data_IF_903952368023
#
_entry.id   IF_903952368023
#
_cell.length_a   1.000
_cell.length_b   1.000
_cell.length_c   1.000
_cell.angle_alpha   90.00
_cell.angle_beta   90.00
_cell.angle_gamma   90.00
#
_symmetry.space_group_name_H-M   'P 1'
#
loop_
_entity.id
_entity.type
_entity.pdbx_description
1 polymer ?
#
# COMPACT_ATOMS: atom_id res chain seq x y z
N UNK A 1 5.78 33.90 -1.94
CA UNK A 1 7.18 33.66 -2.16
C UNK A 1 6.74 32.79 -3.71
N UNK A 2 8.06 32.77 -4.43
CA UNK A 2 8.24 32.22 -5.77
C UNK A 2 8.58 30.73 -5.24
N UNK A 3 7.51 29.94 -6.26
CA UNK A 3 7.59 28.38 -5.72
C UNK A 3 8.76 28.07 -6.82
N UNK A 4 10.05 27.37 -7.22
CA UNK A 4 11.07 27.16 -7.81
C UNK A 4 11.09 25.61 -8.59
N UNK A 5 11.44 25.32 -9.44
CA UNK A 5 10.97 23.67 -10.11
C UNK A 5 11.84 23.11 -9.46
N UNK A 6 13.28 23.21 -8.69
CA UNK A 6 13.81 22.53 -7.88
C UNK A 6 12.57 22.34 -6.57
N UNK A 7 11.61 22.94 -5.87
CA UNK A 7 11.43 22.92 -4.61
C UNK A 7 9.99 21.58 -5.19
N UNK A 8 9.33 21.81 -6.54
CA UNK A 8 8.44 21.02 -6.62
C UNK A 8 9.27 19.58 -6.92
N UNK A 9 10.20 19.86 -7.74
CA UNK A 9 11.23 18.34 -7.82
C UNK A 9 11.75 17.47 -6.34
N UNK A 10 11.76 18.48 -5.00
CA UNK A 10 12.56 18.00 -3.96
C UNK A 10 11.12 17.56 -3.44
N UNK A 11 9.87 18.34 -3.46
CA UNK A 11 8.61 17.42 -2.75
C UNK A 11 8.07 16.18 -3.77
N UNK A 12 8.01 15.90 -4.90
CA UNK A 12 7.56 14.91 -5.88
C UNK A 12 8.85 14.04 -5.27
N UNK A 13 9.96 14.07 -4.85
CA UNK A 13 10.77 13.07 -5.10
C UNK A 13 10.50 12.53 -3.30
N UNK A 14 9.74 13.39 -2.50
CA UNK A 14 9.32 13.25 -0.83
C UNK A 14 7.95 12.13 -1.28
N UNK A 15 7.09 12.70 -2.07
CA UNK A 15 5.77 11.95 -1.98
C UNK A 15 5.06 11.13 -3.43
N UNK A 16 5.93 11.10 -4.27
CA UNK A 16 5.73 10.74 -5.51
C UNK A 16 4.35 11.22 -6.37
N UNK A 17 3.44 12.57 -6.22
CA UNK A 17 2.67 12.55 -6.57
C UNK A 17 3.19 13.95 -7.62
N UNK A 18 2.05 13.90 -8.55
CA UNK A 18 2.27 14.65 -9.84
C UNK A 18 2.83 15.93 -9.74
N UNK A 19 3.79 16.60 -10.82
CA UNK A 19 4.27 17.89 -10.59
C UNK A 19 3.40 19.14 -10.59
N UNK A 20 2.22 19.01 -11.27
CA UNK A 20 1.45 20.06 -11.17
C UNK A 20 0.32 19.79 -9.21
N UNK A 21 0.27 18.69 -9.16
CA UNK A 21 -0.27 18.71 -7.72
C UNK A 21 1.02 19.12 -6.66
N UNK A 22 1.94 18.65 -6.48
CA UNK A 22 3.11 19.33 -6.05
C UNK A 22 2.85 20.40 -6.21
N UNK A 23 3.16 21.28 -7.01
CA UNK A 23 3.35 22.90 -6.98
C UNK A 23 1.99 23.31 -6.64
N UNK A 24 0.86 22.96 -6.89
CA UNK A 24 -0.33 23.58 -6.22
C UNK A 24 -0.38 23.48 -4.43
N UNK A 25 0.59 22.04 -3.90
CA UNK A 25 0.54 22.02 -2.72
C UNK A 25 1.29 22.61 -2.22
N UNK A 26 2.52 22.90 -2.39
CA UNK A 26 3.72 24.52 -2.64
C UNK A 26 2.94 25.80 -2.38
N UNK A 27 2.14 26.50 -3.20
CA UNK A 27 1.42 27.29 -2.88
C UNK A 27 0.51 27.92 -1.54
N UNK A 28 -0.14 26.46 -2.11
CA UNK A 28 -1.27 26.74 -0.86
C UNK A 28 -0.38 26.39 0.65
N UNK A 29 0.36 25.81 0.50
CA UNK A 29 1.37 25.92 1.82
C UNK A 29 2.12 27.01 2.16
N UNK A 30 2.54 28.06 1.25
CA UNK A 30 3.77 29.27 1.30
C UNK A 30 4.99 28.60 1.11
N UNK A 31 5.16 27.69 0.39
CA UNK A 31 6.46 26.91 0.17
C UNK A 31 6.56 25.69 1.26
N UNK A 32 6.11 25.85 2.26
CA UNK A 32 5.97 24.71 3.25
C UNK A 32 6.25 23.23 2.67
N UNK A 33 7.32 22.71 2.48
CA UNK A 33 7.20 21.54 1.70
C UNK A 33 6.85 20.20 2.67
N UNK A 34 6.95 20.42 4.34
CA UNK A 34 6.24 19.24 4.78
C UNK A 34 4.52 18.92 4.88
N UNK A 35 4.07 20.76 5.08
CA UNK A 35 2.96 20.56 5.24
C UNK A 35 2.01 20.26 3.49
N UNK A 36 2.75 20.40 2.44
CA UNK A 36 2.43 20.24 0.88
C UNK A 36 2.22 18.70 1.17
N UNK A 37 3.36 18.15 1.59
CA UNK A 37 3.50 16.44 1.65
C UNK A 37 2.13 15.62 2.32
N UNK A 38 1.88 16.38 3.59
CA UNK A 38 0.79 16.19 4.39
C UNK A 38 -0.69 16.09 3.74
N UNK A 39 -0.76 17.56 3.12
CA UNK A 39 -2.15 17.73 2.24
C UNK A 39 -2.19 17.08 0.76
N UNK A 40 -1.42 16.77 0.05
CA UNK A 40 -0.64 15.22 -0.57
C UNK A 40 -1.32 13.88 -0.42
N UNK A 41 -0.74 14.08 0.93
CA UNK A 41 -1.24 12.93 1.51
C UNK A 41 -2.54 12.45 1.88
N UNK A 42 -2.91 13.47 2.38
CA UNK A 42 -4.48 13.71 2.78
C UNK A 42 -5.49 13.87 1.57
N UNK A 43 -4.93 14.18 0.61
CA UNK A 43 -5.75 14.15 -1.02
C UNK A 43 -5.78 12.93 -1.51
N UNK A 44 -4.73 12.07 -1.30
CA UNK A 44 -4.34 10.82 -2.21
C UNK A 44 -5.85 9.67 -1.44
N UNK A 45 -5.45 9.97 0.09
CA UNK A 45 -6.21 8.94 0.59
C UNK A 45 -8.05 9.36 -0.04
N UNK A 46 -8.06 10.99 -0.14
CA UNK A 46 -9.89 10.85 -0.57
C UNK A 46 -9.82 10.90 -1.97
N UNK A 47 -8.94 10.39 -2.35
CA UNK A 47 -9.02 10.37 -3.58
C UNK A 47 -9.63 8.85 -3.88
N UNK A 48 -8.86 7.95 -2.95
CA UNK A 48 -8.69 6.46 -2.89
C UNK A 48 -9.90 6.46 -2.12
N UNK A 49 -10.14 6.99 -0.99
CA UNK A 49 -12.03 7.06 -0.67
C UNK A 49 -13.10 6.79 -1.88
N UNK A 50 -12.60 7.55 -3.02
CA UNK A 50 -13.75 7.95 -3.68
C UNK A 50 -13.83 6.82 -5.14
N UNK A 51 -12.56 6.21 -4.64
CA UNK A 51 -12.72 4.89 -5.97
C UNK A 51 -12.53 3.39 -5.36
N UNK A 52 -13.00 3.62 -4.08
CA UNK A 52 -13.12 2.19 -3.05
C UNK A 52 -14.00 1.18 -3.52
N UNK A 53 -15.11 1.61 -4.12
CA UNK A 53 -16.16 1.26 -4.58
C UNK A 53 -16.03 0.36 -6.20
N UNK A 54 -15.09 0.92 -6.86
CA UNK A 54 -14.67 0.44 -8.41
C UNK A 54 -14.42 -0.91 -8.30
N UNK A 55 -14.73 -1.48 -9.36
CA UNK A 55 -14.48 -2.69 -9.86
C UNK A 55 -12.76 -3.07 -10.18
N UNK A 56 -12.48 -4.31 -9.39
CA UNK A 56 -11.17 -4.36 -9.91
C UNK A 56 -10.99 -5.88 -10.06
N UNK A 57 -11.21 -6.04 -11.29
CA UNK A 57 -11.43 -7.38 -12.10
C UNK A 57 -10.23 -7.56 -12.98
N UNK A 58 -8.93 -7.44 -12.74
CA UNK A 58 -7.74 -7.17 -13.42
C UNK A 58 -6.79 -7.23 -12.01
N UNK A 59 -5.72 -7.58 -12.42
CA UNK A 59 -4.32 -7.40 -11.16
C UNK A 59 -3.72 -8.57 -11.48
N UNK A 60 -2.19 -8.92 -10.51
CA UNK A 60 -1.59 -10.34 -10.68
C UNK A 60 -1.33 -11.13 -9.64
N UNK A 61 -0.70 -11.88 -9.57
CA UNK A 61 -0.51 -12.71 -8.22
C UNK A 61 1.06 -12.81 -7.55
N UNK A 62 1.68 -12.06 -7.22
CA UNK A 62 3.01 -11.67 -6.84
C UNK A 62 3.38 -12.96 -5.66
N UNK A 63 4.79 -13.18 -5.57
CA UNK A 63 5.11 -14.54 -4.99
C UNK A 63 6.61 -13.43 -4.19
N UNK A 64 6.73 -13.68 -3.18
CA UNK A 64 8.00 -13.67 -2.33
C UNK A 64 8.62 -15.00 -1.53
N UNK A 65 10.06 -15.40 -1.62
CA UNK A 65 10.10 -16.19 -1.16
C UNK A 65 11.73 -15.78 0.12
N UNK A 66 11.61 -15.93 1.18
CA UNK A 66 12.34 -15.32 2.07
C UNK A 66 13.69 -16.38 1.97
N UNK A 67 15.28 -15.67 1.87
CA UNK A 67 16.50 -15.84 1.52
C UNK A 67 16.56 -17.34 2.52
N UNK A 68 17.18 -18.39 2.13
CA UNK A 68 17.02 -19.82 2.52
C UNK A 68 15.52 -20.90 2.64
N UNK A 69 14.42 -20.25 1.46
CA UNK A 69 13.91 -20.83 1.20
C UNK A 69 12.52 -21.56 2.63
N UNK A 70 12.77 -21.11 3.59
CA UNK A 70 12.00 -21.48 5.08
C UNK A 70 10.65 -20.60 5.12
N UNK A 71 10.75 -19.08 5.06
CA UNK A 71 9.29 -18.40 4.85
C UNK A 71 8.86 -18.11 3.19
N UNK A 72 7.85 -18.27 2.94
CA UNK A 72 7.24 -17.29 1.85
C UNK A 72 5.55 -17.17 2.16
N UNK A 73 5.10 -16.22 0.43
CA UNK A 73 4.11 -15.36 0.85
C UNK A 73 3.58 -15.46 -0.33
N UNK A 74 2.64 -15.11 -0.62
CA UNK A 74 1.66 -15.19 -2.23
C UNK A 74 0.91 -14.38 -1.79
N UNK A 75 0.48 -13.09 -2.69
CA UNK A 75 -0.44 -12.07 -2.71
C UNK A 75 -1.54 -11.92 -3.88
N UNK A 76 -2.36 -11.59 -4.05
CA UNK A 76 -3.64 -11.17 -4.90
C UNK A 76 -3.29 -10.02 -4.78
N UNK A 77 -3.19 -8.86 -5.56
CA UNK A 77 -2.95 -7.52 -5.97
C UNK A 77 -4.25 -7.55 -7.31
N UNK A 78 -5.54 -6.51 -6.71
CA UNK A 78 -6.16 -6.11 -7.92
C UNK A 78 -6.13 -4.88 -8.26
N UNK A 79 -6.66 -4.49 -9.23
CA UNK A 79 -6.58 -2.95 -10.37
C UNK A 79 -7.91 -3.25 -10.95
N UNK A 80 -8.34 -1.76 -11.28
CA UNK A 80 -9.07 -1.99 -12.42
C UNK A 80 -9.03 -2.36 -13.94
N UNK A 81 -7.70 -2.05 -14.56
CA UNK A 81 -7.29 -2.49 -15.92
C UNK A 81 -6.04 -3.62 -15.86
N UNK A 82 -5.76 -4.06 -16.65
CA UNK A 82 -4.76 -4.81 -17.14
C UNK A 82 -2.94 -4.44 -17.98
N UNK A 83 -3.29 -2.47 -18.03
CA UNK A 83 -2.24 -1.52 -17.95
C UNK A 83 -1.89 -1.36 -16.97
N UNK A 84 -2.89 -0.96 -15.67
CA UNK A 84 -1.54 -0.99 -14.41
C UNK A 84 -1.43 -2.28 -13.89
N UNK A 85 -1.97 -3.09 -14.29
CA UNK A 85 -1.16 -4.47 -13.53
C UNK A 85 0.07 -4.72 -14.30
N UNK A 86 0.28 -4.00 -15.37
CA UNK A 86 1.66 -4.47 -15.85
C UNK A 86 2.49 -3.40 -15.68
N UNK A 87 2.64 -1.92 -15.22
CA UNK A 87 3.33 -1.27 -14.52
C UNK A 87 4.03 -1.58 -13.38
N UNK A 88 5.70 -1.10 -13.21
CA UNK A 88 6.59 -1.32 -12.60
C UNK A 88 6.51 -0.90 -11.45
N UNK A 89 5.19 0.22 -11.11
CA UNK A 89 5.12 0.34 -10.23
C UNK A 89 3.95 -0.48 -9.06
N UNK A 90 3.06 -1.16 -9.94
CA UNK A 90 2.11 -2.30 -8.87
C UNK A 90 2.89 -3.40 -9.29
N UNK A 91 3.73 -4.17 -9.50
CA UNK A 91 4.56 -4.89 -9.48
C UNK A 91 5.46 -4.84 -7.99
N UNK A 92 6.33 -3.62 -8.28
CA UNK A 92 6.74 -2.86 -7.05
C UNK A 92 6.28 -3.38 -5.83
N UNK A 93 4.76 -2.41 -5.88
CA UNK A 93 3.79 -2.72 -4.62
C UNK A 93 3.60 -3.86 -4.43
N UNK A 94 2.86 -4.84 -5.33
CA UNK A 94 2.68 -6.00 -5.09
C UNK A 94 3.89 -6.84 -4.35
N UNK A 95 5.31 -7.00 -4.80
CA UNK A 95 6.28 -7.52 -4.29
C UNK A 95 6.57 -6.83 -2.87
N UNK A 96 6.37 -5.74 -2.78
CA UNK A 96 6.56 -5.31 -0.86
C UNK A 96 5.48 -5.91 -0.01
N UNK A 97 4.56 -5.79 -0.92
CA UNK A 97 3.39 -6.73 -0.06
C UNK A 97 3.23 -7.89 -0.06
N UNK A 98 3.58 -8.82 -0.69
CA UNK A 98 4.45 -9.78 -0.58
C UNK A 98 5.31 -10.32 0.27
N UNK A 99 6.53 -9.23 0.48
CA UNK A 99 7.54 -9.34 1.24
C UNK A 99 6.91 -8.82 2.81
N UNK A 100 6.16 -7.87 3.05
CA UNK A 100 5.42 -7.52 4.19
C UNK A 100 4.55 -9.21 4.76
N UNK A 101 4.33 -9.31 4.79
CA UNK A 101 3.65 -10.64 4.53
C UNK A 101 4.28 -11.79 4.98
N UNK A 102 5.42 -11.95 4.26
CA UNK A 102 6.78 -13.04 4.81
C UNK A 102 7.20 -12.86 6.50
N UNK A 103 7.35 -11.33 6.18
CA UNK A 103 8.40 -10.67 7.53
C UNK A 103 7.32 -10.71 8.61
N UNK A 104 5.81 -10.13 8.36
CA UNK A 104 5.27 -9.71 9.61
C UNK A 104 4.13 -10.47 10.04
N UNK A 105 3.68 -11.71 9.19
CA UNK A 105 2.79 -12.76 9.37
C UNK A 105 1.20 -12.34 9.95
N UNK A 106 0.75 -11.29 9.06
CA UNK A 106 -0.78 -10.78 9.32
C UNK A 106 -1.49 -11.93 9.11
N UNK A 107 -2.68 -11.66 10.19
CA UNK A 107 -3.86 -12.91 10.06
C UNK A 107 -4.91 -12.78 9.43
N UNK A 108 -5.58 -10.96 8.87
CA UNK A 108 -6.48 -10.15 8.12
C UNK A 108 -5.21 -9.24 7.58
N UNK A 109 -6.74 -8.79 6.49
CA UNK A 109 -5.62 -7.71 5.53
C UNK A 109 -6.49 -6.24 6.12
N UNK A 110 -7.55 -6.64 6.62
CA UNK A 110 -8.38 -5.38 7.43
C UNK A 110 -8.79 -5.59 8.96
N UNK A 111 -9.18 -4.44 9.51
CA UNK A 111 -9.78 -4.69 11.17
C UNK A 111 -11.37 -5.22 11.12
N UNK A 112 -11.55 -5.30 9.91
CA UNK A 112 -13.03 -5.03 9.60
C UNK A 112 -13.22 -6.59 9.46
N UNK A 113 -12.33 -7.56 8.75
CA UNK A 113 -12.19 -9.06 9.07
C UNK A 113 -12.12 -9.69 10.10
N UNK A 114 -11.76 -9.18 11.06
CA UNK A 114 -11.85 -9.26 12.65
C UNK A 114 -12.99 -9.93 13.28
N UNK A 115 -13.20 -11.55 13.46
CA UNK A 115 -14.07 -11.44 14.13
C UNK A 115 -14.80 -11.00 15.37
N UNK A 116 -15.79 -10.67 15.62
CA UNK A 116 -16.34 -10.53 17.17
C UNK A 116 -15.98 -10.93 18.01
N UNK A 117 -15.59 -9.93 19.12
CA UNK A 117 -14.82 -10.90 20.52
C UNK A 117 -13.51 -11.27 20.12
N UNK A 118 -12.86 -11.29 19.23
CA UNK A 118 -11.35 -11.18 18.99
C UNK A 118 -10.59 -10.23 19.77
N UNK A 119 -9.72 -10.11 20.83
CA UNK A 119 -8.78 -9.03 20.67
C UNK A 119 -7.50 -9.46 20.24
N UNK A 120 -7.27 -8.49 19.22
CA UNK A 120 -6.06 -8.50 18.56
C UNK A 120 -5.71 -7.10 18.54
N UNK A 121 -4.22 -7.07 18.59
CA UNK A 121 -3.64 -5.89 18.15
C UNK A 121 -3.54 -5.95 16.64
N UNK A 122 -4.43 -4.25 15.90
CA UNK A 122 -4.95 -4.53 14.98
C UNK A 122 -3.49 -4.66 14.10
N UNK A 123 -2.32 -3.11 14.15
CA UNK A 123 -0.61 -3.24 14.68
C UNK A 123 -0.12 -4.27 13.78
N UNK A 124 -0.38 -5.51 14.29
CA UNK A 124 0.11 -7.03 14.39
C UNK A 124 -0.76 -8.10 13.36
N UNK A 125 -1.73 -7.66 13.83
CA UNK A 125 -2.72 -9.05 13.08
C UNK A 125 -3.19 -8.48 11.48
N UNK A 126 -3.44 -7.26 11.29
CA UNK A 126 -4.00 -6.24 10.05
C UNK A 126 -3.22 -5.58 9.38
N UNK A 127 -2.82 -6.81 7.98
CA UNK A 127 -1.89 -5.71 6.93
C UNK A 127 -1.86 -4.66 6.95
N UNK A 128 -3.39 -3.72 6.43
CA UNK A 128 -2.94 -2.48 6.02
C UNK A 128 -2.57 -1.71 7.10
N UNK A 129 -2.67 -2.05 8.24
CA UNK A 129 -2.36 -1.44 9.80
C UNK A 129 -1.24 -1.83 10.06
N UNK A 130 -0.35 -2.73 9.90
CA UNK A 130 0.88 -2.69 9.99
C UNK A 130 1.83 -1.46 9.21
N UNK A 131 2.82 -1.32 10.34
CA UNK A 131 4.18 -0.36 9.66
C UNK A 131 4.81 -1.24 8.62
N UNK A 132 5.07 -0.01 7.55
CA UNK A 132 5.83 -0.92 6.65
C UNK A 132 7.40 -1.42 6.43
N UNK A 133 7.86 -2.53 6.59
CA UNK A 133 9.34 -3.10 7.40
C UNK A 133 10.38 -2.34 6.69
N UNK A 134 10.32 -1.88 5.19
CA UNK A 134 11.35 -1.03 4.47
C UNK A 134 11.39 0.36 4.89
N UNK A 135 10.19 1.19 5.42
CA UNK A 135 9.81 2.46 6.38
C UNK A 135 8.82 2.44 7.05
N UNK A 136 9.05 2.20 8.79
CA UNK A 136 8.10 2.31 9.47
C UNK A 136 7.11 3.55 9.70
N UNK A 137 7.79 4.65 9.22
CA UNK A 137 7.15 5.73 9.27
C UNK A 137 5.84 5.65 8.44
N UNK A 138 5.84 5.05 7.39
CA UNK A 138 4.65 4.73 6.58
C UNK A 138 4.04 3.51 6.94
N UNK A 139 2.52 3.33 6.55
CA UNK A 139 1.77 1.98 7.14
C UNK A 139 1.71 1.45 5.96
N UNK A 140 1.23 -0.10 5.64
CA UNK A 140 1.28 -0.51 4.46
C UNK A 140 -0.28 0.01 3.17
N UNK A 141 -1.03 0.44 4.29
CA UNK A 141 -2.56 1.07 3.71
C UNK A 141 -1.74 2.67 2.99
N UNK A 142 -0.63 3.38 3.27
CA UNK A 142 -0.18 4.20 2.53
C UNK A 142 0.66 4.51 1.13
N UNK A 143 0.98 3.04 1.19
CA UNK A 143 1.76 2.27 -0.23
C UNK A 143 0.55 2.30 -1.27
N UNK A 144 -0.52 1.52 -0.89
CA UNK A 144 -1.67 1.31 -1.78
C UNK A 144 -1.97 2.64 -2.24
N UNK A 145 -2.66 3.58 -1.33
CA UNK A 145 -2.71 4.94 -1.53
C UNK A 145 -2.32 6.14 -2.51
N UNK A 146 -1.06 5.72 -2.38
CA UNK A 146 0.13 6.39 -3.28
C UNK A 146 -0.49 5.47 -4.92
N UNK A 147 -0.04 4.71 -4.76
CA UNK A 147 -0.55 3.74 -6.27
C UNK A 147 -1.42 4.20 -6.65
N UNK A 148 -2.60 4.25 -5.76
CA UNK A 148 -4.18 4.59 -6.75
C UNK A 148 -3.86 6.14 -6.94
N UNK A 149 -3.55 6.98 -6.36
CA UNK A 149 -3.21 8.32 -6.46
C UNK A 149 -2.28 8.74 -7.64
N UNK A 150 -1.42 7.52 -7.67
CA UNK A 150 -0.72 7.84 -9.25
C UNK A 150 -1.26 7.32 -10.74
N UNK A 151 -1.74 6.11 -10.30
CA UNK A 151 -2.46 5.45 -11.74
C UNK A 151 -3.59 5.75 -11.91
N UNK A 152 -4.55 6.73 -10.90
CA UNK A 152 -5.90 6.63 -10.98
C UNK A 152 -6.81 5.46 -10.79
N UNK A 153 -6.76 4.53 -10.76
CA UNK A 153 -7.46 3.32 -10.17
C UNK A 153 -7.31 3.17 -9.03
N UNK A 154 -8.12 2.27 -8.92
CA UNK A 154 -8.75 1.75 -7.39
C UNK A 154 -7.72 0.53 -7.22
N UNK A 155 -7.10 0.14 -6.29
CA UNK A 155 -6.41 -0.79 -5.78
C UNK A 155 -6.75 -1.70 -4.50
N UNK A 156 -6.63 -3.21 -4.55
CA UNK A 156 -6.88 -3.65 -3.49
C UNK A 156 -6.37 -5.13 -3.45
N UNK A 157 -5.96 -5.30 -2.00
CA UNK A 157 -5.52 -7.15 -1.95
C UNK A 157 -6.71 -7.76 -1.97
N UNK A 158 -6.90 -8.83 -3.01
CA UNK A 158 -7.70 -10.06 -2.79
C UNK A 158 -7.90 -10.94 -1.93
N UNK A 159 -6.24 -11.27 -1.99
CA UNK A 159 -6.43 -12.49 -0.65
C UNK A 159 -4.57 -12.72 -0.50
N UNK A 160 -4.54 -13.37 0.34
CA UNK A 160 -3.02 -13.98 0.69
C UNK A 160 -3.06 -15.11 1.22
N UNK A 161 -1.45 -15.53 1.28
CA UNK A 161 -1.26 -16.85 1.56
C UNK A 161 0.16 -16.91 2.45
N UNK A 162 0.74 -17.22 3.26
CA UNK A 162 1.86 -17.27 4.20
C UNK A 162 2.18 -19.19 4.37
N UNK A 163 3.19 -19.39 4.37
CA UNK A 163 4.21 -20.34 4.36
C UNK A 163 5.06 -20.62 5.35
N UNK A 164 5.31 -20.65 6.57
CA UNK A 164 6.65 -21.07 6.96
C UNK A 164 6.48 -22.95 7.34
N UNK A 165 8.40 -23.06 7.32
CA UNK A 165 8.26 -24.37 7.37
C UNK A 165 8.24 -24.86 9.30
N UNK A 166 7.61 -25.50 9.57
CA UNK A 166 7.33 -26.08 10.72
C UNK A 166 5.94 -25.53 11.47
N UNK A 167 5.03 -24.39 10.87
CA UNK A 167 4.32 -24.00 11.05
C UNK A 167 2.94 -25.30 10.87
N UNK A 168 2.13 -25.58 11.72
CA UNK A 168 0.90 -26.62 11.19
C UNK A 168 -0.30 -24.86 10.26
N UNK A 169 -0.28 -25.99 9.45
CA UNK A 169 -1.64 -25.14 8.23
C UNK A 169 -2.88 -24.65 9.52
N UNK A 170 -2.68 -23.41 9.83
CA UNK A 170 -4.65 -23.70 10.41
C UNK A 170 -5.29 -24.60 9.60
N UNK A 171 -5.99 -25.64 11.00
CA UNK A 171 -7.16 -26.81 10.65
C UNK A 171 -7.75 -25.55 9.82
N UNK A 172 -8.47 -26.59 8.12
CA UNK A 172 -9.79 -26.12 7.91
C UNK A 172 -10.80 -27.01 8.76
N UNK A 173 -11.35 -25.85 9.91
CA UNK A 173 -12.57 -26.51 10.38
C UNK A 173 -13.72 -26.53 9.22
N UNK A 174 -13.92 -27.37 8.59
CA UNK A 174 -14.74 -28.01 8.18
C UNK A 174 -16.44 -27.46 8.88
#
# INVERSE_FOLDING_TARGET
MEITTADVKALRDMCGAGIMECRHALVETGGDRQKAAELLKERGCLKAAKKAERVTANGLVESYIHTGGRIGAMVELNCETDFVARTDEFRRLAHDIAMQIAAMNPHYITSEEVPAGVELEAEAACLLSQPFIKDPTRLVKDLIVEVIAKTGENIRIGRFIRFEIGLKAPSDNS
#
